data_IF_999870199267
#
_entry.id   IF_999870199267
#
_cell.length_a   1.000
_cell.length_b   1.000
_cell.length_c   1.000
_cell.angle_alpha   90.00
_cell.angle_beta   90.00
_cell.angle_gamma   90.00
#
_symmetry.space_group_name_H-M   'P 1'
#
loop_
_entity.id
_entity.type
_entity.pdbx_description
1 polymer ?
#
# COMPACT_ATOMS: atom_id res chain seq x y z
N UNK A 1 61.70 28.11 2.64
CA UNK A 1 61.63 26.39 2.76
C UNK A 1 61.82 25.88 3.97
N UNK A 2 62.64 26.77 4.61
CA UNK A 2 63.18 25.85 6.39
C UNK A 2 62.53 26.41 7.26
N UNK A 3 61.39 27.24 7.08
CA UNK A 3 60.32 27.68 8.33
C UNK A 3 59.46 26.52 8.27
N UNK A 4 59.30 25.82 7.34
CA UNK A 4 57.92 25.11 7.52
C UNK A 4 59.04 23.25 7.86
N UNK A 5 59.64 23.15 7.34
CA UNK A 5 60.38 22.02 8.06
C UNK A 5 60.58 21.98 9.59
N UNK A 6 60.82 23.14 9.90
CA UNK A 6 61.04 23.76 11.65
C UNK A 6 60.06 23.42 11.92
N UNK A 7 58.76 24.17 11.61
CA UNK A 7 57.52 24.05 12.12
C UNK A 7 56.99 22.03 11.90
N UNK A 8 56.94 21.75 11.20
CA UNK A 8 56.82 20.38 11.10
C UNK A 8 57.55 19.13 12.16
N UNK A 9 59.10 19.94 12.09
CA UNK A 9 59.77 18.88 13.27
C UNK A 9 59.22 19.64 14.45
N UNK A 10 58.52 20.61 14.94
CA UNK A 10 58.34 21.15 16.38
C UNK A 10 57.03 20.47 16.47
N UNK A 11 55.98 20.55 15.85
CA UNK A 11 54.22 19.87 15.67
C UNK A 11 54.87 18.22 15.90
N UNK A 12 55.85 17.44 15.49
CA UNK A 12 55.70 16.28 15.38
C UNK A 12 56.61 16.18 16.29
N UNK A 13 57.64 17.07 17.45
CA UNK A 13 57.95 16.46 18.52
C UNK A 13 56.92 17.13 20.21
N UNK A 14 55.74 17.18 19.46
CA UNK A 14 54.72 17.92 20.58
C UNK A 14 53.88 16.51 20.41
N UNK A 15 53.64 16.41 19.47
CA UNK A 15 52.62 14.90 19.32
C UNK A 15 53.32 13.83 20.37
N UNK A 16 54.49 14.14 19.88
CA UNK A 16 55.31 12.68 20.47
C UNK A 16 55.59 13.37 22.05
N UNK A 17 55.58 14.05 22.52
CA UNK A 17 55.21 14.80 24.30
C UNK A 17 54.26 14.57 24.68
N UNK A 18 53.27 15.07 24.03
CA UNK A 18 51.58 14.82 24.39
C UNK A 18 51.54 13.23 24.63
N UNK A 19 52.09 12.29 23.39
CA UNK A 19 51.27 11.04 23.72
C UNK A 19 52.72 10.38 25.06
N UNK A 20 53.63 11.04 25.58
CA UNK A 20 54.26 10.84 26.85
C UNK A 20 53.77 10.92 27.66
N UNK A 21 53.36 12.69 28.13
CA UNK A 21 52.72 13.15 28.95
C UNK A 21 51.34 12.06 29.17
N UNK A 22 50.04 11.67 28.32
CA UNK A 22 49.63 11.44 28.39
C UNK A 22 49.64 9.53 28.68
N UNK A 23 50.74 9.14 28.33
CA UNK A 23 51.02 7.73 28.96
C UNK A 23 51.63 7.80 30.65
N UNK A 24 52.06 8.87 30.77
CA UNK A 24 52.89 8.77 31.98
C UNK A 24 52.11 9.46 33.07
N UNK A 25 51.03 10.38 32.56
CA UNK A 25 49.49 10.56 33.18
C UNK A 25 48.78 9.26 33.63
N UNK A 26 48.40 7.95 32.88
CA UNK A 26 47.65 7.07 32.18
C UNK A 26 48.15 6.15 33.31
N UNK A 27 49.39 5.82 33.70
CA UNK A 27 49.97 4.81 34.26
C UNK A 27 50.35 4.96 35.89
N UNK A 28 50.52 6.68 36.25
CA UNK A 28 51.20 7.18 37.55
C UNK A 28 49.71 8.01 38.04
N UNK A 29 49.04 8.63 37.69
CA UNK A 29 47.70 9.01 37.84
C UNK A 29 48.38 10.71 38.09
N UNK A 30 48.89 11.05 39.03
CA UNK A 30 49.61 12.13 39.38
C UNK A 30 50.86 12.33 39.11
N UNK A 31 51.54 11.42 38.55
CA UNK A 31 52.85 11.34 37.79
C UNK A 31 54.24 11.64 38.56
N UNK A 32 53.80 11.76 39.55
CA UNK A 32 55.42 12.42 40.22
C UNK A 32 55.45 11.48 41.65
N UNK A 33 54.39 10.72 42.22
CA UNK A 33 54.22 10.32 43.38
C UNK A 33 55.43 8.99 43.88
N UNK A 34 55.75 8.15 43.00
CA UNK A 34 56.13 6.91 43.18
C UNK A 34 57.73 6.98 42.59
N UNK A 35 58.39 7.94 41.71
CA UNK A 35 59.28 8.31 41.39
C UNK A 35 60.28 8.70 42.59
N UNK A 36 59.75 10.00 42.81
CA UNK A 36 60.01 11.11 44.10
C UNK A 36 59.93 10.18 45.34
N UNK A 37 58.87 8.74 45.53
CA UNK A 37 59.28 7.65 47.24
C UNK A 37 60.42 7.19 46.93
N UNK A 38 61.17 6.49 45.77
CA UNK A 38 61.80 5.53 45.22
C UNK A 38 63.24 6.62 45.51
N UNK A 39 63.22 7.55 45.01
CA UNK A 39 64.54 8.29 45.34
C UNK A 39 64.79 9.01 45.91
N UNK A 40 63.75 9.19 47.37
CA UNK A 40 63.33 9.56 48.71
C UNK A 40 63.96 7.86 49.64
N UNK A 41 63.48 6.72 49.16
CA UNK A 41 63.81 5.50 49.75
C UNK A 41 65.85 5.28 49.67
N UNK A 42 65.85 6.11 48.47
CA UNK A 42 67.75 5.82 48.10
C UNK A 42 68.13 7.03 48.85
N UNK A 43 67.78 8.05 48.77
CA UNK A 43 68.43 9.11 50.06
C UNK A 43 68.31 8.69 51.36
N UNK A 44 67.25 8.14 51.95
CA UNK A 44 67.03 7.46 53.37
C UNK A 44 68.09 6.80 53.80
N UNK A 45 68.51 5.44 52.34
CA UNK A 45 69.42 4.59 52.81
C UNK A 45 70.72 5.13 52.71
N UNK A 46 71.15 5.94 51.95
CA UNK A 46 72.73 6.65 52.06
C UNK A 46 72.70 7.34 53.55
N UNK A 47 71.55 8.05 53.80
CA UNK A 47 71.63 8.88 55.18
C UNK A 47 72.00 7.96 56.50
N UNK A 48 71.14 6.56 56.13
CA UNK A 48 71.59 5.75 57.02
C UNK A 48 72.69 5.11 57.47
N UNK A 49 73.71 4.61 56.02
CA UNK A 49 74.65 4.20 56.03
C UNK A 49 75.94 5.29 56.44
N UNK A 50 75.23 6.50 56.65
CA UNK A 50 76.50 7.54 57.37
C UNK A 50 75.95 7.97 58.42
N UNK A 51 75.20 7.27 58.78
CA UNK A 51 74.55 7.95 60.47
C UNK A 51 75.78 7.67 61.61
N UNK A 52 75.79 8.35 62.33
CA UNK A 52 76.84 8.15 63.47
C UNK A 52 76.84 8.37 65.26
N UNK A 53 75.56 7.86 65.19
CA UNK A 53 74.96 7.24 66.23
C UNK A 53 74.02 6.00 66.20
N UNK A 54 73.83 4.98 66.75
CA UNK A 54 73.25 4.02 66.78
C UNK A 54 71.42 4.63 66.98
N UNK A 55 71.32 5.67 68.05
CA UNK A 55 69.66 6.04 67.73
C UNK A 55 69.33 6.53 66.64
N UNK A 56 70.44 7.28 65.77
CA UNK A 56 70.10 7.93 64.68
C UNK A 56 69.97 6.96 63.45
N UNK A 57 70.66 5.71 63.51
CA UNK A 57 70.78 4.84 62.45
C UNK A 57 69.38 3.90 62.62
N UNK A 58 68.70 3.93 64.30
CA UNK A 58 67.84 2.94 64.16
C UNK A 58 66.61 3.82 63.91
N UNK A 59 66.38 4.79 64.34
CA UNK A 59 65.45 6.13 63.43
C UNK A 59 65.40 6.07 62.04
N UNK A 60 66.49 6.37 61.33
CA UNK A 60 66.04 5.72 60.06
C UNK A 60 65.96 4.69 58.99
N UNK A 61 66.05 3.68 59.65
CA UNK A 61 65.96 2.15 59.74
C UNK A 61 64.63 2.02 59.20
N UNK A 62 63.85 2.54 60.42
CA UNK A 62 62.47 2.80 60.37
C UNK A 62 61.58 3.21 59.79
N UNK A 63 62.50 4.71 59.03
CA UNK A 63 61.55 5.75 58.52
C UNK A 63 61.74 4.49 56.85
N UNK A 64 62.66 4.43 56.30
CA UNK A 64 63.29 3.35 55.19
C UNK A 64 62.26 2.37 55.18
N UNK A 65 61.93 1.26 56.02
CA UNK A 65 61.29 0.56 56.07
C UNK A 65 59.67 0.75 56.32
N UNK A 66 59.26 1.98 56.49
CA UNK A 66 57.91 2.07 56.63
C UNK A 66 58.04 2.93 54.80
N UNK A 67 58.98 3.57 54.46
CA UNK A 67 58.75 4.16 52.75
C UNK A 67 58.96 2.96 52.09
N UNK A 68 59.44 1.75 52.14
CA UNK A 68 59.60 0.48 51.13
C UNK A 68 57.67 -0.15 51.20
N UNK A 69 57.16 0.10 52.86
CA UNK A 69 56.16 -0.41 52.40
C UNK A 69 54.63 0.51 51.99
N UNK A 70 55.23 2.04 52.01
CA UNK A 70 54.34 2.84 50.91
C UNK A 70 54.32 2.42 49.61
N UNK A 71 55.91 2.18 49.18
CA UNK A 71 56.10 2.44 47.91
C UNK A 71 55.60 0.39 47.45
N UNK A 72 55.26 -0.34 47.93
CA UNK A 72 54.65 -1.78 48.23
C UNK A 72 53.54 -1.69 47.60
N UNK A 73 52.87 -0.62 48.64
CA UNK A 73 51.28 -0.53 48.08
C UNK A 73 51.05 0.28 47.10
N UNK A 74 51.66 1.07 47.16
CA UNK A 74 51.54 2.06 45.77
C UNK A 74 51.27 1.17 44.74
N UNK A 75 52.25 0.56 44.48
CA UNK A 75 52.73 -0.68 43.50
C UNK A 75 51.53 -1.51 43.08
N UNK A 76 51.07 -2.33 44.16
CA UNK A 76 50.12 -3.25 44.41
C UNK A 76 48.68 -2.49 43.89
N UNK A 77 48.19 -1.27 44.26
CA UNK A 77 47.33 -0.18 43.50
C UNK A 77 46.91 0.11 42.51
N UNK A 78 48.31 0.30 41.96
CA UNK A 78 48.50 0.84 40.26
C UNK A 78 48.05 -1.04 39.70
N UNK A 79 48.20 -1.93 40.07
CA UNK A 79 48.24 -3.00 39.32
C UNK A 79 46.80 -3.06 39.33
N UNK A 80 46.23 -3.02 40.44
CA UNK A 80 44.37 -3.15 40.51
C UNK A 80 43.82 -2.16 39.52
N UNK A 81 44.36 -1.14 40.01
CA UNK A 81 43.68 0.14 38.99
C UNK A 81 44.14 -0.44 37.26
N UNK A 82 45.17 -1.04 37.09
CA UNK A 82 45.41 -1.80 35.65
C UNK A 82 44.54 -2.82 35.20
N UNK A 83 44.21 -3.42 36.13
CA UNK A 83 42.89 -4.43 35.71
C UNK A 83 42.06 -4.00 35.93
N UNK A 84 41.47 -3.25 36.56
CA UNK A 84 40.17 -2.39 36.62
C UNK A 84 39.79 -2.00 35.47
N UNK A 85 40.98 -1.19 34.73
CA UNK A 85 41.10 -0.67 32.89
C UNK A 85 40.85 -1.48 32.20
N UNK A 86 41.49 -2.47 32.39
CA UNK A 86 41.13 -3.41 31.91
C UNK A 86 39.83 -4.17 31.51
N UNK A 87 39.42 -4.09 32.46
CA UNK A 87 37.75 -4.67 32.29
C UNK A 87 37.02 -3.42 32.23
N UNK A 88 37.15 -2.47 32.57
CA UNK A 88 36.66 -1.42 31.84
C UNK A 88 36.45 -1.18 30.45
N UNK A 89 37.49 -1.63 29.76
CA UNK A 89 37.98 -1.49 28.41
C UNK A 89 36.50 -2.48 27.71
N UNK A 90 36.76 -3.47 28.31
CA UNK A 90 35.88 -4.92 27.79
C UNK A 90 34.36 -4.72 27.74
N UNK A 91 33.89 -3.69 28.98
CA UNK A 91 32.92 -3.55 29.46
C UNK A 91 32.02 -2.66 27.63
N UNK A 92 33.09 -1.55 27.67
CA UNK A 92 32.87 -0.16 27.09
C UNK A 92 32.84 -0.94 25.39
N UNK A 93 34.25 -1.81 25.12
CA UNK A 93 33.63 -2.75 23.53
C UNK A 93 32.44 -3.64 23.55
N UNK A 94 31.61 -4.48 24.50
CA UNK A 94 30.42 -4.46 24.22
C UNK A 94 29.26 -3.79 24.58
N UNK A 95 29.38 -2.60 25.40
CA UNK A 95 28.43 -1.98 25.06
C UNK A 95 28.25 -0.64 23.26
N UNK A 96 29.52 -0.73 23.14
CA UNK A 96 29.15 -0.13 21.82
C UNK A 96 28.44 -1.42 20.54
N UNK A 97 29.03 -2.46 21.01
CA UNK A 97 28.51 -3.52 20.31
C UNK A 97 26.86 -3.85 20.78
N UNK A 98 26.64 -3.44 21.80
CA UNK A 98 25.17 -3.89 21.90
C UNK A 98 24.42 -2.79 21.10
N UNK A 99 25.21 -1.29 21.15
CA UNK A 99 24.40 -0.40 21.05
C UNK A 99 24.50 -0.21 19.40
N UNK A 100 25.59 -0.94 18.38
CA UNK A 100 25.43 -0.83 16.91
C UNK A 100 24.38 -1.84 16.49
N UNK A 101 24.15 -3.19 17.37
CA UNK A 101 22.90 -4.02 16.71
C UNK A 101 21.32 -3.39 17.40
N UNK A 102 21.73 -2.27 18.49
CA UNK A 102 20.40 -1.50 18.83
C UNK A 102 19.94 -0.96 17.78
N UNK A 103 21.35 -0.12 17.07
CA UNK A 103 20.81 1.18 15.64
C UNK A 103 20.06 0.06 14.34
N UNK A 104 21.17 -0.61 14.31
CA UNK A 104 20.80 -2.12 12.92
C UNK A 104 19.38 -2.55 13.23
N UNK A 105 18.75 -3.02 14.37
CA UNK A 105 17.32 -3.43 14.90
C UNK A 105 16.49 -2.18 14.38
N UNK A 106 17.00 -0.63 15.04
CA UNK A 106 16.19 0.19 14.60
C UNK A 106 15.60 0.15 13.31
N UNK A 107 16.84 0.89 12.73
CA UNK A 107 16.93 1.12 11.24
C UNK A 107 15.81 -0.21 10.61
N UNK A 108 15.78 -1.77 10.89
CA UNK A 108 14.92 -2.36 10.45
C UNK A 108 13.88 -2.47 10.32
N UNK A 109 13.61 -1.99 12.07
CA UNK A 109 12.23 -1.40 12.18
C UNK A 109 11.77 -0.36 10.70
N UNK A 110 12.62 0.93 11.40
CA UNK A 110 11.81 1.91 10.20
C UNK A 110 11.49 1.69 8.71
N UNK A 111 12.80 0.39 7.66
CA UNK A 111 12.49 -0.11 6.73
C UNK A 111 10.80 -0.51 6.76
N UNK A 112 10.51 -1.56 7.74
CA UNK A 112 9.26 -2.55 7.69
C UNK A 112 8.40 -1.58 7.87
N UNK A 113 8.70 -0.75 8.80
CA UNK A 113 7.23 0.30 9.04
C UNK A 113 6.92 1.11 7.95
N UNK A 114 7.76 1.55 6.89
CA UNK A 114 7.81 2.34 5.76
C UNK A 114 7.44 1.37 4.46
N UNK A 115 7.56 0.20 4.93
CA UNK A 115 6.73 -0.81 3.65
C UNK A 115 4.92 -0.88 4.34
N UNK A 116 4.85 -0.89 5.91
CA UNK A 116 3.48 -1.14 6.39
C UNK A 116 2.71 0.16 6.05
N UNK A 117 3.59 1.22 6.29
CA UNK A 117 2.83 2.86 6.00
C UNK A 117 2.19 2.52 4.24
N UNK A 118 2.73 2.06 3.12
CA UNK A 118 2.58 1.95 1.97
C UNK A 118 1.76 1.21 1.50
N UNK A 119 1.76 0.18 2.34
CA UNK A 119 0.77 -0.91 1.93
C UNK A 119 -0.64 -0.16 2.66
N UNK A 120 -1.01 0.30 3.71
CA UNK A 120 -2.04 0.45 4.12
C UNK A 120 -2.43 1.65 3.82
N UNK A 121 -1.55 2.76 3.15
CA UNK A 121 -1.70 3.92 1.82
C UNK A 121 -3.14 3.21 0.67
N UNK A 122 -1.80 2.18 -0.01
CA UNK A 122 -2.95 1.69 -0.93
C UNK A 122 -4.05 0.81 -0.69
N UNK A 123 -4.18 0.11 0.70
CA UNK A 123 -5.64 -0.46 1.04
C UNK A 123 -6.69 0.88 1.62
N UNK A 124 -6.51 2.06 1.98
CA UNK A 124 -7.07 3.27 2.18
C UNK A 124 -7.59 4.04 0.85
N UNK A 125 -6.67 3.45 -0.38
CA UNK A 125 -6.90 4.32 -1.93
C UNK A 125 -7.72 3.58 -2.29
N UNK A 126 -7.68 2.37 -1.97
CA UNK A 126 -8.65 1.25 -2.59
C UNK A 126 -10.02 1.02 -1.84
N UNK A 127 -9.89 1.53 -0.78
CA UNK A 127 -11.66 1.78 -0.03
C UNK A 127 -12.09 2.49 -0.47
N UNK A 128 -11.39 3.80 -0.57
CA UNK A 128 -12.06 5.30 -1.27
C UNK A 128 -12.51 4.76 -2.34
N UNK A 129 -12.06 4.29 -3.19
CA UNK A 129 -12.54 4.14 -4.68
C UNK A 129 -13.49 3.39 -4.51
N UNK A 130 -13.84 1.88 -4.02
CA UNK A 130 -15.14 1.21 -3.67
C UNK A 130 -15.84 2.07 -2.73
N UNK A 131 -15.46 2.82 -2.03
CA UNK A 131 -16.52 3.84 -1.09
C UNK A 131 -17.38 4.80 -2.56
N UNK A 132 -16.81 4.85 -3.42
CA UNK A 132 -17.23 5.99 -4.46
C UNK A 132 -17.76 5.75 -4.71
N UNK A 133 -17.41 4.33 -6.34
CA UNK A 133 -18.16 3.33 -6.96
C UNK A 133 -19.68 2.77 -5.87
N UNK A 134 -19.45 2.64 -4.97
CA UNK A 134 -20.69 2.08 -4.08
C UNK A 134 -21.53 3.44 -3.56
N UNK A 135 -21.25 4.56 -3.72
CA UNK A 135 -21.95 5.65 -3.43
C UNK A 135 -22.68 6.14 -5.16
N UNK A 136 -22.23 5.95 -6.24
CA UNK A 136 -22.69 5.94 -7.37
C UNK A 136 -23.83 4.99 -8.01
N UNK A 137 -23.50 3.85 -7.53
CA UNK A 137 -24.66 2.32 -7.29
C UNK A 137 -25.69 2.78 -6.98
N UNK A 138 -25.37 2.82 -5.31
CA UNK A 138 -26.50 3.73 -4.54
C UNK A 138 -27.47 4.21 -5.40
N UNK A 139 -27.33 5.60 -6.08
CA UNK A 139 -28.13 6.39 -7.09
C UNK A 139 -28.88 5.30 -8.00
N UNK A 140 -28.72 4.33 -8.03
CA UNK A 140 -29.58 3.67 -8.99
C UNK A 140 -30.28 2.97 -8.88
N UNK A 141 -31.57 2.58 -9.14
CA UNK A 141 -32.58 2.05 -8.31
C UNK A 141 -32.72 0.41 -8.21
N UNK A 142 -33.57 -0.02 -6.99
CA UNK A 142 -32.54 -1.66 -7.08
C UNK A 142 -32.90 -2.50 -8.01
N UNK A 143 -31.93 -3.32 -8.20
CA UNK A 143 -32.12 -4.53 -9.53
C UNK A 143 -33.30 -5.32 -9.28
N UNK A 144 -33.84 -5.47 -7.59
CA UNK A 144 -34.90 -6.08 -7.69
C UNK A 144 -36.13 -5.60 -8.46
N UNK A 145 -36.53 -4.45 -7.78
CA UNK A 145 -37.72 -3.45 -8.63
C UNK A 145 -37.05 -3.66 -10.12
N UNK A 146 -36.69 -3.02 -10.87
CA UNK A 146 -36.27 -2.95 -12.07
C UNK A 146 -36.37 -4.17 -12.60
N UNK A 147 -36.12 -5.30 -11.99
CA UNK A 147 -36.71 -6.96 -12.61
C UNK A 147 -38.20 -6.96 -12.98
N UNK A 148 -38.70 -6.84 -11.44
CA UNK A 148 -40.10 -6.88 -11.17
C UNK A 148 -40.98 -6.26 -12.44
N UNK A 149 -40.58 -5.27 -12.42
CA UNK A 149 -41.04 -4.17 -13.32
C UNK A 149 -41.04 -4.49 -14.60
N UNK A 150 -39.66 -4.90 -15.59
CA UNK A 150 -39.31 -5.56 -16.24
C UNK A 150 -40.05 -6.83 -16.88
N UNK A 151 -40.07 -7.75 -15.74
CA UNK A 151 -41.22 -8.79 -15.79
C UNK A 151 -42.55 -8.19 -16.36
N UNK A 152 -43.07 -7.20 -15.26
CA UNK A 152 -44.48 -6.95 -15.29
C UNK A 152 -45.01 -6.34 -16.73
N UNK A 153 -44.03 -5.67 -17.21
CA UNK A 153 -44.40 -5.19 -18.68
C UNK A 153 -44.21 -5.77 -19.69
N UNK A 154 -43.48 -6.45 -19.26
CA UNK A 154 -42.92 -8.05 -20.36
C UNK A 154 -44.48 -8.69 -20.54
N UNK A 155 -45.07 -9.33 -19.71
CA UNK A 155 -46.63 -9.94 -19.40
C UNK A 155 -47.55 -8.81 -20.27
N UNK A 156 -47.54 -7.24 -20.14
CA UNK A 156 -48.56 -6.54 -20.54
C UNK A 156 -48.20 -6.49 -22.48
N UNK A 157 -46.82 -6.33 -22.38
CA UNK A 157 -46.19 -6.47 -23.68
C UNK A 157 -47.16 -7.71 -24.48
N UNK A 158 -47.12 -9.13 -24.39
CA UNK A 158 -47.07 -10.74 -24.25
C UNK A 158 -48.99 -10.04 -24.45
N UNK A 159 -49.84 -9.63 -23.51
CA UNK A 159 -50.98 -9.66 -23.42
C UNK A 159 -51.27 -8.61 -24.69
N UNK A 160 -50.99 -7.25 -24.75
CA UNK A 160 -51.10 -6.40 -25.79
C UNK A 160 -50.85 -7.29 -27.69
N UNK A 161 -49.70 -7.93 -27.57
CA UNK A 161 -49.48 -8.63 -28.55
C UNK A 161 -50.40 -9.41 -29.06
N UNK A 162 -51.13 -10.61 -27.97
CA UNK A 162 -52.54 -11.20 -28.37
C UNK A 162 -53.30 -10.44 -28.74
N UNK A 163 -53.53 -9.84 -27.94
CA UNK A 163 -55.07 -8.66 -28.37
C UNK A 163 -54.89 -8.75 -29.70
N UNK A 164 -53.88 -7.80 -30.31
CA UNK A 164 -53.24 -7.08 -31.33
C UNK A 164 -53.72 -7.97 -32.35
N UNK A 165 -53.52 -9.45 -32.07
CA UNK A 165 -53.44 -10.67 -33.17
C UNK A 165 -54.78 -11.12 -33.61
N UNK A 166 -55.52 -10.90 -32.30
CA UNK A 166 -57.13 -11.46 -32.18
C UNK A 166 -57.63 -10.15 -32.61
N UNK A 167 -57.02 -9.01 -32.94
CA UNK A 167 -58.10 -7.96 -33.76
C UNK A 167 -57.86 -7.79 -35.20
N UNK A 168 -56.80 -8.56 -35.59
CA UNK A 168 -55.98 -8.41 -37.04
C UNK A 168 -57.04 -10.02 -37.60
N UNK A 169 -57.13 -11.12 -36.82
CA UNK A 169 -57.75 -12.20 -37.36
C UNK A 169 -59.53 -11.91 -37.63
N UNK A 170 -60.19 -10.97 -36.66
CA UNK A 170 -61.30 -10.28 -36.72
C UNK A 170 -61.27 -9.45 -37.91
N UNK A 171 -60.31 -8.59 -38.36
CA UNK A 171 -60.56 -7.94 -39.67
C UNK A 171 -60.06 -8.21 -40.65
N UNK A 172 -59.46 -9.70 -40.41
CA UNK A 172 -59.25 -10.32 -41.71
C UNK A 172 -60.59 -11.47 -41.85
N UNK A 173 -61.23 -12.29 -40.93
CA UNK A 173 -62.54 -12.29 -40.74
C UNK A 173 -63.40 -11.37 -41.43
N UNK A 174 -63.61 -9.96 -41.03
CA UNK A 174 -64.71 -9.56 -41.79
C UNK A 174 -64.48 -8.79 -43.05
N UNK A 175 -63.46 -8.88 -43.70
CA UNK A 175 -62.64 -8.61 -44.85
C UNK A 175 -62.99 -9.63 -46.07
N UNK A 176 -63.23 -11.05 -45.08
CA UNK A 176 -63.80 -12.24 -45.88
C UNK A 176 -64.91 -12.01 -46.45
N UNK A 177 -65.54 -12.17 -44.86
CA UNK A 177 -67.88 -11.46 -44.82
C UNK A 177 -67.70 -10.61 -45.83
N UNK A 178 -66.79 -9.36 -46.03
CA UNK A 178 -67.43 -8.48 -47.43
C UNK A 178 -66.92 -8.79 -48.59
N UNK A 179 -66.08 -9.63 -48.56
CA UNK A 179 -65.46 -10.33 -50.36
C UNK A 179 -66.79 -11.17 -50.48
N UNK A 180 -67.04 -12.02 -49.26
CA UNK A 180 -68.69 -13.29 -50.40
C UNK A 180 -69.46 -11.96 -50.61
N UNK A 181 -70.58 -11.53 -49.63
CA UNK A 181 -71.60 -10.50 -49.67
C UNK A 181 -71.22 -9.70 -51.41
N UNK A 182 -70.16 -9.01 -51.78
CA UNK A 182 -69.73 -8.56 -52.64
C UNK A 182 -69.93 -9.68 -54.15
N UNK A 183 -69.27 -10.72 -54.14
CA UNK A 183 -69.43 -11.73 -54.87
C UNK A 183 -70.69 -12.07 -55.00
N UNK A 184 -71.56 -12.02 -54.08
CA UNK A 184 -73.07 -12.59 -53.95
C UNK A 184 -74.04 -11.28 -54.89
N UNK A 185 -73.52 -10.19 -54.24
CA UNK A 185 -74.28 -9.10 -55.18
C UNK A 185 -73.69 -8.60 -56.76
N UNK A 186 -72.67 -9.21 -57.36
CA UNK A 186 -72.23 -9.52 -58.36
C UNK A 186 -72.64 -10.57 -59.07
N UNK A 187 -73.20 -11.86 -58.30
CA UNK A 187 -73.52 -12.74 -58.97
C UNK A 187 -75.22 -12.43 -58.79
N UNK A 188 -75.79 -11.57 -58.48
CA UNK A 188 -77.27 -11.21 -58.40
C UNK A 188 -77.20 -10.08 -59.49
N UNK A 189 -76.37 -9.26 -59.36
CA UNK A 189 -76.61 -8.55 -60.86
C UNK A 189 -76.10 -9.06 -62.75
N UNK A 190 -75.39 -10.03 -62.19
CA UNK A 190 -75.02 -10.55 -63.50
C UNK A 190 -76.00 -11.19 -63.36
N UNK A 191 -77.26 -12.14 -62.43
CA UNK A 191 -78.41 -12.64 -63.04
C UNK A 191 -79.51 -11.66 -63.04
N UNK A 192 -79.94 -10.74 -63.03
CA UNK A 192 -80.44 -9.85 -63.57
C UNK A 192 -80.15 -9.34 -64.64
N UNK A 193 -78.94 -8.96 -65.23
CA UNK A 193 -78.67 -8.44 -66.37
C UNK A 193 -78.50 -9.52 -67.48
N UNK A 194 -78.75 -10.94 -66.80
CA UNK A 194 -79.48 -12.00 -68.12
C UNK A 194 -80.44 -12.37 -67.83
N UNK A 195 -81.24 -11.86 -67.13
CA UNK A 195 -82.50 -12.06 -67.52
C UNK A 195 -83.89 -10.88 -67.94
N UNK A 196 -82.89 -9.67 -68.01
CA UNK A 196 -82.67 -8.70 -69.10
C UNK A 196 -82.91 -8.99 -70.19
N UNK A 197 -81.31 -9.66 -70.49
CA UNK A 197 -81.22 -10.17 -72.02
C UNK A 197 -82.22 -11.47 -72.40
N UNK A 198 -82.69 -12.19 -71.24
CA UNK A 198 -83.97 -13.32 -71.75
C UNK A 198 -85.14 -12.40 -72.28
N UNK A 199 -85.61 -11.70 -71.17
CA UNK A 199 -86.90 -10.29 -71.32
C UNK A 199 -86.51 -10.21 -72.98
N UNK A 200 -85.79 -9.26 -73.25
CA UNK A 200 -85.76 -8.85 -74.53
C UNK A 200 -85.44 -9.59 -75.77
N UNK A 201 -84.86 -11.10 -75.56
CA UNK A 201 -84.88 -12.31 -76.39
C UNK A 201 -86.83 -12.93 -76.36
N UNK A 202 -87.11 -12.79 -75.16
CA UNK A 202 -89.15 -13.45 -75.37
C UNK A 202 -89.66 -12.52 -76.00
N UNK A 203 -89.31 -11.00 -75.62
CA UNK A 203 -90.06 -10.00 -76.37
C UNK A 203 -89.89 -9.27 -77.73
N UNK A 204 -88.65 -10.42 -78.60
CA UNK A 204 -88.22 -10.29 -80.18
C UNK A 204 -88.69 -11.68 -80.51
N UNK A 205 -89.76 -12.79 -80.20
CA UNK A 205 -90.27 -13.71 -80.24
C UNK A 205 -91.76 -13.42 -80.67
N UNK A 206 -92.04 -13.24 -79.65
CA UNK A 206 -93.55 -12.46 -79.67
C UNK A 206 -94.18 -11.37 -80.50
N UNK A 207 -93.29 -10.77 -81.03
CA UNK A 207 -93.82 -9.68 -81.97
C UNK A 207 -93.43 -9.88 -83.62
N UNK A 208 -93.04 -10.88 -84.22
CA UNK A 208 -93.25 -11.24 -85.27
C UNK A 208 -93.93 -12.50 -85.62
N UNK A 209 -95.05 -12.61 -85.46
CA UNK A 209 -96.14 -13.13 -86.75
C UNK A 209 -97.46 -13.14 -86.56
N UNK A 210 -97.85 -11.97 -86.07
CA UNK A 210 -99.54 -11.70 -86.26
C UNK A 210 -99.76 -10.21 -86.70
N UNK A 211 -99.79 -9.92 -87.94
CA UNK A 211 -100.63 -9.32 -88.86
C UNK A 211 -100.10 -8.87 -90.21
N UNK A 212 -100.68 -8.94 -91.34
CA UNK A 212 -101.74 -8.32 -92.09
C UNK A 212 -102.35 -8.87 -92.89
N UNK A 213 -103.41 -8.79 -93.88
CA UNK A 213 -104.71 -8.68 -93.66
C UNK A 213 -105.56 -9.22 -94.69
N UNK A 214 -106.38 -9.42 -94.48
CA UNK A 214 -107.80 -9.62 -95.76
C UNK A 214 -108.56 -8.09 -96.42
N UNK A 215 -108.51 -8.36 -97.26
CA UNK A 215 -109.46 -8.64 -97.65
C UNK A 215 -109.85 -8.35 -99.50
N UNK A 216 -111.25 -9.41 -99.85
CA UNK A 216 -111.47 -9.29 -100.88
C UNK A 216 -111.44 -9.12 -102.43
N UNK A 217 -111.78 -9.49 -103.59
CA UNK A 217 -112.81 -10.24 -103.88
C UNK A 217 -112.79 -10.25 -106.00
N UNK A 218 -113.07 -11.64 -106.31
CA UNK A 218 -113.85 -12.10 -107.48
C UNK A 218 -113.90 -14.06 -106.89
#
# INVERSE_FOLDING_TARGET
MFTAAVATTHAVGAVTDNKVIWKRLLIDGDGTGDDEKINLLAKSFIKWYNSGSQEEGYNQYQRMLSTLSQCEFSMGKSLLVYDMNLREMENNEKIYKEIEGSIAGAHEKITECKKQILQAKRIRKDSQEYDALAKVILRRPDRRETLTELQALGKELENLSHIKGSIEDKLELRRKQFHVLLSTIHELQQTLENDEKLSEGEEAQQTSMETNPKPQTN
#
